data_IF_131923480841
#
_entry.id   IF_131923480841
#
_cell.length_a   1.000
_cell.length_b   1.000
_cell.length_c   1.000
_cell.angle_alpha   90.00
_cell.angle_beta   90.00
_cell.angle_gamma   90.00
#
_symmetry.space_group_name_H-M   'P 1'
#
loop_
_entity.id
_entity.type
_entity.pdbx_description
1 polymer ?
#
# COMPACT_ATOMS: atom_id res chain seq x y z
N UNK A 1 -41.09 -48.98 -16.80
CA UNK A 1 -41.61 -47.91 -17.39
C UNK A 1 -41.70 -46.53 -16.11
N UNK A 2 -40.34 -46.37 -15.61
CA UNK A 2 -39.83 -45.22 -15.92
C UNK A 2 -40.20 -43.91 -15.27
N UNK A 3 -39.93 -43.49 -14.06
CA UNK A 3 -39.05 -42.47 -13.81
C UNK A 3 -39.21 -40.90 -14.21
N UNK A 4 -39.39 -40.28 -13.41
CA UNK A 4 -38.62 -38.83 -13.16
C UNK A 4 -39.17 -38.26 -11.73
N UNK A 5 -38.12 -38.39 -10.92
CA UNK A 5 -37.83 -37.36 -10.13
C UNK A 5 -36.57 -36.52 -10.40
N UNK A 6 -36.48 -35.34 -10.48
CA UNK A 6 -35.96 -34.54 -11.44
C UNK A 6 -35.12 -33.66 -10.05
N UNK A 7 -33.90 -34.27 -9.62
CA UNK A 7 -33.23 -33.67 -8.42
C UNK A 7 -32.12 -32.67 -9.31
N UNK A 8 -32.04 -31.77 -8.04
CA UNK A 8 -31.82 -30.46 -8.89
C UNK A 8 -30.03 -30.16 -7.98
N UNK A 9 -29.41 -30.36 -9.29
CA UNK A 9 -27.88 -30.54 -9.25
C UNK A 9 -27.42 -29.08 -8.40
N UNK A 10 -26.36 -29.74 -7.06
CA UNK A 10 -25.53 -28.84 -6.95
C UNK A 10 -23.98 -29.28 -7.41
N UNK A 11 -23.22 -28.16 -8.04
CA UNK A 11 -21.72 -28.70 -7.77
C UNK A 11 -20.84 -28.21 -9.28
N UNK A 12 -20.72 -27.25 -9.53
CA UNK A 12 -19.76 -26.64 -10.62
C UNK A 12 -19.04 -25.83 -10.34
N UNK A 13 -18.39 -25.87 -9.31
CA UNK A 13 -17.41 -24.78 -9.42
C UNK A 13 -15.59 -25.35 -8.58
N UNK A 14 -15.39 -26.80 -8.96
CA UNK A 14 -14.37 -27.19 -8.26
C UNK A 14 -13.86 -27.47 -9.64
N UNK A 15 -13.62 -27.68 -10.90
CA UNK A 15 -12.96 -28.19 -12.07
C UNK A 15 -11.89 -26.89 -12.65
N UNK A 16 -12.17 -25.61 -12.02
CA UNK A 16 -11.34 -24.34 -12.96
C UNK A 16 -9.92 -24.32 -12.21
N UNK A 17 -9.86 -23.92 -11.24
CA UNK A 17 -8.66 -23.96 -10.39
C UNK A 17 -7.11 -24.84 -10.53
N UNK A 18 -8.10 -26.14 -10.21
CA UNK A 18 -6.84 -27.47 -10.54
C UNK A 18 -5.69 -27.44 -11.59
N UNK A 19 -6.79 -27.14 -12.56
CA UNK A 19 -6.37 -27.46 -14.38
C UNK A 19 -5.15 -26.23 -14.53
N UNK A 20 -5.62 -24.90 -14.25
CA UNK A 20 -4.77 -24.31 -14.83
C UNK A 20 -3.16 -23.96 -13.57
N UNK A 21 -2.75 -24.04 -12.23
CA UNK A 21 -1.76 -24.39 -12.04
C UNK A 21 -1.04 -25.76 -12.03
N UNK A 22 -2.10 -26.66 -13.00
CA UNK A 22 -1.33 -27.88 -13.13
C UNK A 22 -0.70 -27.55 -14.70
N UNK A 23 -1.18 -26.94 -15.46
CA UNK A 23 -0.50 -26.25 -16.58
C UNK A 23 0.58 -25.49 -16.37
N UNK A 24 0.59 -24.38 -15.69
CA UNK A 24 1.26 -23.84 -15.37
C UNK A 24 2.97 -24.65 -14.76
N UNK A 25 2.58 -25.53 -13.86
CA UNK A 25 3.88 -26.18 -13.37
C UNK A 25 4.37 -27.21 -14.31
N UNK A 26 3.19 -27.99 -15.42
CA UNK A 26 3.87 -28.51 -16.38
C UNK A 26 4.73 -27.93 -17.10
N UNK A 27 4.26 -26.88 -17.87
CA UNK A 27 4.89 -25.99 -18.61
C UNK A 27 6.47 -25.47 -17.87
N UNK A 28 6.19 -25.00 -16.42
CA UNK A 28 7.81 -24.85 -15.92
C UNK A 28 8.53 -26.07 -15.76
N UNK A 29 7.79 -27.04 -15.32
CA UNK A 29 8.97 -28.24 -15.68
C UNK A 29 9.16 -28.67 -17.07
N UNK A 30 8.41 -28.49 -18.10
CA UNK A 30 8.50 -29.00 -19.75
C UNK A 30 9.75 -27.68 -20.21
N UNK A 31 9.92 -26.23 -19.53
CA UNK A 31 11.06 -25.72 -20.22
C UNK A 31 12.32 -25.66 -19.52
N UNK A 32 12.04 -26.04 -18.08
CA UNK A 32 13.04 -26.91 -17.09
C UNK A 32 13.76 -27.92 -17.81
N UNK A 33 13.03 -29.02 -18.29
CA UNK A 33 13.40 -30.34 -19.49
C UNK A 33 14.28 -29.82 -20.21
N UNK A 34 13.88 -29.30 -21.08
CA UNK A 34 14.08 -28.51 -22.29
C UNK A 34 15.60 -27.63 -22.32
N UNK A 35 15.31 -27.10 -21.04
CA UNK A 35 16.66 -26.11 -20.63
C UNK A 35 18.05 -27.41 -20.11
N UNK A 36 17.36 -28.27 -19.18
CA UNK A 36 18.55 -29.34 -19.39
C UNK A 36 18.84 -30.53 -19.98
N UNK A 37 18.36 -30.44 -20.82
CA UNK A 37 18.76 -31.26 -22.39
C UNK A 37 19.21 -30.26 -23.39
N UNK A 38 19.25 -29.15 -23.67
CA UNK A 38 20.10 -28.41 -24.29
C UNK A 38 21.41 -28.44 -23.60
N UNK A 39 21.80 -28.05 -22.03
CA UNK A 39 23.00 -28.26 -21.58
C UNK A 39 23.64 -29.59 -21.87
N UNK A 40 22.96 -31.00 -21.75
CA UNK A 40 23.31 -31.68 -21.98
C UNK A 40 24.11 -32.22 -23.14
N UNK A 41 23.01 -31.30 -24.16
CA UNK A 41 23.59 -32.01 -25.53
C UNK A 41 24.87 -31.31 -25.51
N UNK A 42 24.51 -29.97 -25.38
CA UNK A 42 26.14 -29.17 -25.86
C UNK A 42 26.64 -29.32 -24.96
N UNK A 43 27.05 -30.23 -23.69
CA UNK A 43 28.24 -30.14 -22.58
C UNK A 43 29.19 -31.01 -22.90
N UNK A 44 29.37 -31.72 -23.98
CA UNK A 44 30.32 -32.42 -24.47
C UNK A 44 31.22 -31.63 -25.96
N UNK A 45 31.39 -30.42 -26.20
CA UNK A 45 31.95 -29.90 -27.04
C UNK A 45 32.00 -28.63 -26.79
N UNK A 46 33.51 -27.80 -26.94
CA UNK A 46 34.11 -26.48 -26.36
C UNK A 46 33.05 -25.61 -26.69
N UNK A 47 32.84 -25.81 -28.02
CA UNK A 47 31.73 -25.03 -28.63
C UNK A 47 30.47 -24.81 -27.91
N UNK A 48 30.04 -25.61 -27.25
CA UNK A 48 28.48 -25.28 -27.02
C UNK A 48 28.24 -24.51 -25.78
N UNK A 49 29.83 -24.77 -25.02
CA UNK A 49 29.70 -23.51 -23.81
C UNK A 49 29.91 -22.41 -24.56
N UNK A 50 30.48 -22.30 -25.80
CA UNK A 50 30.98 -20.72 -25.86
C UNK A 50 30.01 -20.15 -26.54
N UNK A 51 28.72 -20.89 -27.15
CA UNK A 51 27.50 -20.51 -27.92
C UNK A 51 26.88 -19.90 -26.54
N UNK A 52 26.88 -20.66 -25.64
CA UNK A 52 25.78 -20.15 -24.40
C UNK A 52 26.01 -19.14 -23.84
N UNK A 53 27.69 -18.64 -23.72
CA UNK A 53 27.91 -17.21 -23.02
C UNK A 53 27.19 -16.86 -24.26
N UNK A 54 27.49 -17.20 -25.15
CA UNK A 54 27.43 -15.94 -26.58
C UNK A 54 26.04 -15.49 -26.63
N UNK A 55 24.92 -16.78 -26.61
CA UNK A 55 23.56 -15.92 -26.00
C UNK A 55 23.13 -15.73 -24.93
N UNK A 56 23.96 -15.81 -24.11
CA UNK A 56 23.65 -15.37 -22.66
C UNK A 56 23.68 -13.66 -22.79
N UNK A 57 24.97 -13.79 -23.18
CA UNK A 57 25.13 -12.15 -23.40
C UNK A 57 24.44 -11.70 -24.20
N UNK A 58 24.02 -11.59 -25.22
CA UNK A 58 22.92 -11.06 -26.67
C UNK A 58 21.96 -10.89 -25.81
N UNK A 59 20.87 -12.04 -25.03
CA UNK A 59 20.24 -11.38 -24.00
C UNK A 59 20.05 -10.41 -22.92
N UNK A 60 21.29 -10.28 -22.39
CA UNK A 60 21.36 -9.03 -21.42
C UNK A 60 21.84 -7.98 -22.37
N UNK A 61 22.15 -7.90 -23.15
CA UNK A 61 22.25 -6.95 -24.36
C UNK A 61 21.03 -6.31 -24.56
N UNK A 62 20.01 -7.23 -25.35
CA UNK A 62 19.01 -6.95 -25.67
C UNK A 62 18.10 -6.51 -24.54
N UNK A 63 18.05 -6.91 -23.44
CA UNK A 63 17.43 -6.79 -21.96
C UNK A 63 17.64 -5.42 -21.52
N UNK A 64 19.30 -5.55 -21.70
CA UNK A 64 19.54 -3.39 -21.02
C UNK A 64 19.44 -2.54 -22.39
N UNK A 65 19.27 -2.80 -23.77
CA UNK A 65 19.05 -2.16 -25.02
C UNK A 65 16.96 -1.38 -24.12
N UNK A 66 16.65 -2.22 -23.96
CA UNK A 66 15.55 -2.61 -24.04
C UNK A 66 14.80 -1.90 -22.57
N UNK A 67 15.56 -1.88 -22.05
CA UNK A 67 15.31 -1.09 -20.53
C UNK A 67 15.78 0.36 -20.51
N UNK A 68 16.85 0.78 -21.33
CA UNK A 68 17.39 2.43 -22.05
C UNK A 68 16.27 2.73 -23.05
N UNK A 69 15.94 2.02 -24.12
CA UNK A 69 15.04 2.48 -24.53
C UNK A 69 13.62 3.05 -24.00
N UNK A 70 13.12 2.19 -23.31
CA UNK A 70 11.79 2.35 -22.20
C UNK A 70 11.96 3.46 -21.79
N UNK A 71 13.66 3.92 -21.04
CA UNK A 71 13.83 4.91 -20.04
C UNK A 71 14.24 6.32 -20.77
N UNK A 72 14.37 5.77 -21.94
CA UNK A 72 14.14 7.30 -23.15
C UNK A 72 13.16 7.05 -23.84
N UNK A 73 12.25 6.57 -24.08
CA UNK A 73 10.96 7.02 -24.33
C UNK A 73 10.11 7.69 -23.51
N UNK A 74 10.34 7.04 -22.08
CA UNK A 74 9.56 8.25 -21.32
C UNK A 74 10.05 9.56 -20.80
N UNK A 75 11.19 9.93 -21.71
CA UNK A 75 12.23 11.41 -21.58
C UNK A 75 11.77 11.92 -22.87
N UNK A 76 11.24 11.46 -23.31
CA UNK A 76 11.20 12.26 -24.84
C UNK A 76 9.64 12.44 -25.46
N UNK A 77 8.77 12.38 -24.64
CA UNK A 77 7.43 13.15 -24.74
C UNK A 77 7.24 14.42 -23.78
N UNK A 78 7.60 15.81 -24.56
CA UNK A 78 7.96 17.12 -24.21
C UNK A 78 6.72 17.61 -25.34
N UNK A 79 5.59 17.98 -26.13
CA UNK A 79 5.30 18.80 -26.80
C UNK A 79 5.42 20.03 -26.47
N UNK A 80 6.18 20.72 -27.38
CA UNK A 80 6.99 22.06 -27.22
C UNK A 80 5.46 22.68 -28.17
N UNK A 81 4.97 23.81 -27.09
CA UNK A 81 4.73 24.86 -28.13
C UNK A 81 5.06 25.79 -28.12
N UNK A 82 4.96 26.56 -29.48
CA UNK A 82 5.43 27.97 -30.29
C UNK A 82 5.19 28.84 -29.33
N UNK A 83 6.42 29.70 -28.89
CA UNK A 83 6.47 31.32 -29.80
C UNK A 83 7.87 32.05 -29.08
N UNK A 84 8.15 32.48 -30.24
CA UNK A 84 9.35 34.12 -29.86
C UNK A 84 10.79 33.87 -30.10
N UNK A 85 10.92 34.31 -30.95
CA UNK A 85 12.54 34.70 -31.18
C UNK A 85 12.58 36.34 -30.33
N UNK A 86 13.62 35.83 -29.98
CA UNK A 86 14.09 37.26 -29.43
C UNK A 86 15.17 36.85 -28.51
N UNK A 87 16.99 37.37 -29.24
CA UNK A 87 18.13 37.39 -28.14
C UNK A 87 18.74 37.92 -28.69
N UNK A 88 19.64 38.38 -28.26
CA UNK A 88 20.61 38.18 -27.34
C UNK A 88 20.87 39.00 -25.91
N UNK A 89 21.49 39.02 -24.67
CA UNK A 89 22.75 38.80 -23.98
C UNK A 89 23.00 37.94 -22.72
N UNK A 90 24.16 37.41 -23.37
CA UNK A 90 25.45 37.49 -22.56
C UNK A 90 25.20 38.01 -21.05
N UNK A 91 25.73 36.98 -19.66
CA UNK A 91 26.52 36.34 -19.48
C UNK A 91 26.68 35.70 -18.16
N UNK A 92 27.45 34.99 -17.27
CA UNK A 92 28.28 33.78 -17.19
C UNK A 92 27.19 33.20 -16.09
N UNK A 93 28.25 31.54 -16.11
CA UNK A 93 27.59 30.25 -15.26
C UNK A 93 28.22 30.70 -13.90
N UNK A 94 26.83 30.18 -12.95
CA UNK A 94 27.34 29.43 -11.89
C UNK A 94 26.84 27.70 -12.13
N UNK A 95 27.32 27.33 -11.17
CA UNK A 95 26.92 25.60 -11.05
C UNK A 95 25.31 25.74 -10.96
N UNK A 96 25.10 24.67 -12.02
CA UNK A 96 23.52 24.31 -11.34
C UNK A 96 23.02 24.34 -9.81
N UNK A 97 22.70 24.55 -9.36
CA UNK A 97 21.89 25.09 -8.10
C UNK A 97 21.33 23.50 -7.97
N UNK A 98 21.26 22.55 -6.94
CA UNK A 98 20.63 21.71 -6.90
C UNK A 98 19.10 21.89 -6.74
N UNK A 99 18.24 21.87 -7.10
CA UNK A 99 16.82 21.59 -6.77
C UNK A 99 16.35 21.25 -5.55
N UNK A 100 16.86 21.30 -4.59
CA UNK A 100 16.63 20.28 -3.41
C UNK A 100 15.90 20.94 -1.57
N UNK A 101 16.72 22.13 -1.72
CA UNK A 101 16.90 22.84 0.10
C UNK A 101 15.84 24.05 0.06
N UNK A 102 15.49 24.56 -1.03
CA UNK A 102 14.48 25.56 -0.71
C UNK A 102 12.92 25.09 -0.58
N UNK A 103 12.78 24.27 -1.06
CA UNK A 103 11.34 23.61 -1.23
C UNK A 103 10.91 22.64 0.04
N UNK A 104 11.82 22.03 0.69
CA UNK A 104 11.75 21.21 1.75
C UNK A 104 11.54 22.20 2.78
N UNK A 105 11.25 23.20 3.29
CA UNK A 105 10.87 23.95 4.42
C UNK A 105 9.48 24.46 4.42
N UNK A 106 8.74 24.53 3.25
CA UNK A 106 7.83 25.20 2.92
C UNK A 106 6.44 23.74 2.68
N UNK A 107 7.45 22.82 2.72
CA UNK A 107 6.48 21.60 2.16
C UNK A 107 5.61 21.33 3.22
N UNK A 108 3.97 20.58 3.36
CA UNK A 108 3.51 20.40 4.27
C UNK A 108 3.01 18.79 4.10
N UNK A 109 3.09 18.04 4.98
CA UNK A 109 2.45 16.65 5.26
C UNK A 109 0.87 16.22 5.08
N UNK A 110 0.64 15.55 4.47
CA UNK A 110 -1.17 14.75 3.71
C UNK A 110 -0.76 13.32 4.14
N UNK A 111 -2.03 12.77 4.67
CA UNK A 111 -2.46 11.48 4.48
C UNK A 111 -3.40 11.47 3.47
N UNK A 112 -3.67 10.84 2.40
CA UNK A 112 -4.38 10.33 1.23
C UNK A 112 -4.86 8.66 1.32
N UNK A 113 -5.80 8.63 1.72
CA UNK A 113 -6.59 7.45 1.82
C UNK A 113 -7.53 7.30 0.87
N UNK A 114 -7.33 6.06 -0.20
CA UNK A 114 -7.88 5.60 -1.80
C UNK A 114 -7.63 4.28 -1.94
N UNK A 115 -9.15 4.08 -2.26
CA UNK A 115 -9.18 3.16 -3.16
C UNK A 115 -8.73 2.88 -4.66
N UNK A 116 -7.68 2.26 -4.52
CA UNK A 116 -6.99 1.60 -6.05
C UNK A 116 -7.81 0.89 -6.70
N UNK A 117 -8.13 0.90 -8.14
CA UNK A 117 -8.57 -0.55 -8.88
C UNK A 117 -7.06 -2.11 -8.53
N UNK A 118 -7.36 -2.68 -8.37
CA UNK A 118 -6.11 -3.87 -8.32
C UNK A 118 -6.50 -4.24 -9.94
N UNK A 119 -5.69 -3.64 -10.75
CA UNK A 119 -5.15 -3.69 -11.82
C UNK A 119 -3.72 -3.00 -12.06
N UNK A 120 -3.04 -3.69 -13.07
CA UNK A 120 -1.62 -2.96 -13.70
C UNK A 120 -1.94 -1.62 -14.21
N UNK A 121 -0.75 -0.40 -13.01
CA UNK A 121 -0.67 0.25 -13.62
C UNK A 121 -2.07 1.27 -12.98
N UNK A 122 -2.76 1.14 -12.22
CA UNK A 122 -3.64 1.82 -11.55
C UNK A 122 -3.00 3.07 -10.39
N UNK A 123 -1.86 2.16 -9.74
CA UNK A 123 -1.02 2.83 -8.80
C UNK A 123 -0.26 3.70 -9.26
N UNK A 124 0.36 3.05 -10.89
CA UNK A 124 1.48 4.03 -11.38
C UNK A 124 0.50 5.60 -12.35
N UNK A 125 -1.05 5.50 -12.47
CA UNK A 125 -1.64 6.86 -12.93
C UNK A 125 -1.55 7.60 -11.85
N UNK A 126 -2.00 7.18 -10.52
CA UNK A 126 -2.30 8.36 -9.28
C UNK A 126 -0.83 8.94 -8.83
N UNK A 127 0.45 7.66 -8.80
CA UNK A 127 2.05 8.41 -8.44
C UNK A 127 2.70 9.50 -9.70
N UNK A 128 1.82 8.63 -11.04
CA UNK A 128 2.02 10.36 -11.78
C UNK A 128 1.26 11.24 -12.23
N UNK A 129 0.56 11.49 -11.42
CA UNK A 129 -0.46 12.78 -11.03
C UNK A 129 0.08 13.51 -9.81
N UNK A 130 0.57 12.30 -8.73
CA UNK A 130 1.33 13.55 -7.44
C UNK A 130 2.50 13.78 -8.48
N UNK A 131 3.34 13.03 -8.92
CA UNK A 131 4.49 14.00 -9.74
C UNK A 131 4.12 15.20 -10.23
N UNK A 132 3.03 15.00 -11.07
CA UNK A 132 2.70 16.31 -11.66
C UNK A 132 2.65 17.69 -10.91
N UNK A 133 1.87 17.48 -9.66
CA UNK A 133 2.11 18.57 -8.77
C UNK A 133 2.97 18.57 -8.09
N UNK A 134 4.22 18.00 -8.19
CA UNK A 134 5.30 18.46 -7.37
C UNK A 134 5.32 17.38 -5.16
N UNK A 135 4.26 16.49 -5.46
CA UNK A 135 4.21 16.16 -4.14
C UNK A 135 4.61 14.66 -4.36
N UNK A 136 5.38 14.21 -3.34
CA UNK A 136 6.51 13.58 -3.09
C UNK A 136 5.96 12.71 -2.10
N UNK A 137 5.95 11.41 -2.45
CA UNK A 137 5.49 10.49 -1.39
C UNK A 137 7.06 9.88 -0.65
N UNK A 138 6.26 9.98 0.74
CA UNK A 138 6.74 10.13 2.15
C UNK A 138 7.22 8.57 2.74
N UNK A 139 5.33 8.03 2.50
CA UNK A 139 5.52 6.37 3.32
C UNK A 139 4.04 5.85 2.44
N UNK A 140 4.29 5.18 2.13
CA UNK A 140 2.69 3.90 1.59
C UNK A 140 2.74 2.69 2.36
N UNK A 141 0.91 2.65 2.80
CA UNK A 141 0.62 1.44 3.30
C UNK A 141 -0.85 0.83 2.66
N UNK A 142 -0.84 -0.39 2.45
CA UNK A 142 -1.71 -1.58 1.96
C UNK A 142 -2.72 -1.81 2.92
N UNK A 143 -3.63 -1.50 2.87
CA UNK A 143 -4.85 -2.72 3.83
C UNK A 143 -5.51 -3.05 2.81
N UNK A 144 -5.27 -4.53 3.14
CA UNK A 144 -6.36 -5.07 2.11
C UNK A 144 -7.88 -5.24 2.59
N UNK A 145 -8.54 -4.79 1.40
CA UNK A 145 -10.29 -4.87 1.92
C UNK A 145 -11.08 -5.57 0.62
N UNK A 146 -11.30 -6.98 0.77
CA UNK A 146 -11.72 -7.76 0.12
C UNK A 146 -11.24 -7.89 -1.24
N UNK A 147 -11.70 -7.85 -2.50
CA UNK A 147 -10.99 -7.34 -3.57
C UNK A 147 -10.67 -6.54 -4.41
N UNK A 148 -10.57 -5.90 -2.67
CA UNK A 148 -10.06 -4.18 -3.38
C UNK A 148 -9.12 -4.18 -2.68
N UNK A 149 -7.90 -2.93 -2.71
CA UNK A 149 -6.96 -2.39 -1.57
C UNK A 149 -7.13 -1.75 -1.27
N UNK A 150 -7.10 -0.98 0.18
CA UNK A 150 -7.24 0.15 0.34
C UNK A 150 -5.85 1.10 0.73
N UNK A 151 -5.48 1.86 -0.10
CA UNK A 151 -3.92 2.70 -0.32
C UNK A 151 -3.80 3.64 0.53
N UNK A 152 -3.34 4.16 1.57
CA UNK A 152 -2.93 5.14 2.13
C UNK A 152 -1.47 5.81 2.14
N UNK A 153 -1.22 6.85 1.40
CA UNK A 153 -0.54 7.44 1.39
C UNK A 153 0.00 8.61 2.04
N UNK A 154 1.14 8.88 2.82
CA UNK A 154 1.90 10.54 3.73
C UNK A 154 2.29 10.59 2.68
N UNK A 155 2.37 12.27 2.08
CA UNK A 155 2.65 12.84 1.09
C UNK A 155 2.90 14.10 1.46
N UNK A 156 4.26 14.56 0.98
CA UNK A 156 5.04 16.15 1.24
C UNK A 156 4.03 16.96 0.07
N UNK A 157 3.76 17.83 0.02
CA UNK A 157 3.28 18.65 -0.93
C UNK A 157 3.35 20.39 -0.59
N UNK A 158 3.68 20.80 -1.84
CA UNK A 158 3.89 22.51 -1.84
C UNK A 158 3.11 22.91 -0.50
N UNK A 159 3.75 24.05 0.00
CA UNK A 159 2.54 25.05 1.49
C UNK A 159 1.19 25.32 0.49
N UNK A 160 1.51 25.34 -0.77
CA UNK A 160 0.08 26.82 -1.11
C UNK A 160 -1.03 25.53 -1.77
N UNK A 161 -0.32 24.15 -1.53
CA UNK A 161 -1.90 23.09 -2.41
C UNK A 161 -2.61 22.51 -1.28
N UNK A 162 -3.84 22.49 -1.19
CA UNK A 162 -5.04 22.52 -0.59
C UNK A 162 -5.61 21.01 -1.04
N UNK A 163 -6.44 20.58 0.19
CA UNK A 163 -6.42 19.77 -0.33
C UNK A 163 -7.67 18.84 -1.30
N UNK A 164 -8.23 19.83 -1.69
CA UNK A 164 -8.87 19.93 -3.08
C UNK A 164 -8.46 19.82 -4.18
N UNK A 165 -6.95 20.00 -4.19
CA UNK A 165 -6.21 19.76 -5.30
C UNK A 165 -5.48 18.71 -5.04
N UNK A 166 -5.13 17.83 -4.07
CA UNK A 166 -4.92 16.32 -3.75
C UNK A 166 -5.77 15.33 -4.37
N UNK A 167 -7.22 15.78 -3.77
CA UNK A 167 -8.39 15.05 -4.27
C UNK A 167 -9.17 14.96 -5.14
N UNK A 168 -8.54 15.68 -6.16
CA UNK A 168 -8.80 16.19 -7.48
C UNK A 168 -7.88 15.29 -8.42
N UNK A 169 -6.58 15.29 -7.86
CA UNK A 169 -5.60 14.72 -8.47
C UNK A 169 -5.92 12.78 -8.19
N UNK A 170 -6.16 12.58 -6.97
CA UNK A 170 -7.01 11.32 -7.23
C UNK A 170 -7.98 10.43 -7.73
N UNK A 171 -9.09 11.71 -7.79
CA UNK A 171 -10.07 11.20 -8.76
C UNK A 171 -9.64 11.39 -10.51
N UNK A 172 -8.86 12.13 -10.50
CA UNK A 172 -8.20 12.14 -12.05
C UNK A 172 -7.53 10.79 -12.29
N UNK A 173 -6.92 10.00 -11.36
CA UNK A 173 -6.40 8.63 -11.68
C UNK A 173 -7.15 8.07 -11.53
N UNK A 174 -8.48 8.21 -11.07
CA UNK A 174 -9.53 7.35 -11.32
C UNK A 174 -9.71 6.12 -9.58
N UNK A 175 -9.18 7.08 -8.62
CA UNK A 175 -9.30 6.53 -7.27
C UNK A 175 -10.80 6.96 -6.72
N UNK A 176 -10.98 6.10 -5.96
CA UNK A 176 -12.42 6.16 -5.24
C UNK A 176 -12.56 6.37 -3.92
N UNK A 177 -13.50 6.04 -3.29
CA UNK A 177 -13.40 6.43 -1.70
C UNK A 177 -12.33 7.11 -1.05
N UNK A 178 -11.97 8.09 -1.34
CA UNK A 178 -10.67 9.09 -1.59
C UNK A 178 -10.93 10.33 -0.06
N UNK A 179 -10.36 9.86 1.13
CA UNK A 179 -10.16 10.45 1.93
C UNK A 179 -8.52 11.36 2.14
N UNK A 180 -8.84 12.66 2.28
CA UNK A 180 -7.69 13.68 2.41
C UNK A 180 -7.48 14.47 3.50
N UNK A 181 -6.52 14.32 4.45
CA UNK A 181 -6.27 14.98 5.51
C UNK A 181 -4.54 15.57 5.66
N UNK A 182 -4.54 16.65 6.34
CA UNK A 182 -3.50 16.84 7.15
C UNK A 182 -2.89 15.85 8.09
N UNK A 183 -1.60 15.55 8.09
CA UNK A 183 -0.88 14.25 8.75
C UNK A 183 0.40 15.27 9.48
N UNK A 184 0.21 14.15 10.56
CA UNK A 184 1.43 14.94 11.13
C UNK A 184 2.84 13.89 10.93
N UNK A 185 4.18 14.50 11.09
CA UNK A 185 5.59 13.97 11.35
C UNK A 185 5.51 12.34 11.96
N UNK A 186 4.87 12.23 13.35
CA UNK A 186 4.56 11.07 13.89
C UNK A 186 4.21 10.03 13.25
N UNK A 187 2.97 10.65 11.99
CA UNK A 187 2.58 9.41 11.24
C UNK A 187 3.12 8.80 10.52
N UNK A 188 4.40 9.27 10.13
CA UNK A 188 5.69 8.70 9.02
C UNK A 188 6.49 7.58 9.73
N UNK A 189 6.38 7.64 11.30
CA UNK A 189 7.02 6.41 11.45
C UNK A 189 6.44 4.90 11.67
N UNK A 190 7.28 4.11 10.62
CA UNK A 190 6.48 2.56 11.01
C UNK A 190 5.58 2.54 12.25
N UNK A 191 4.97 1.76 11.80
CA UNK A 191 3.81 1.32 12.50
C UNK A 191 3.83 0.24 13.41
N UNK A 192 4.78 -0.51 12.79
CA UNK A 192 5.08 -1.86 14.16
C UNK A 192 6.15 -1.42 15.39
N UNK A 193 7.00 -0.16 14.96
CA UNK A 193 7.85 0.94 16.08
C UNK A 193 6.85 1.51 16.59
N UNK A 194 5.70 2.58 17.10
CA UNK A 194 4.94 3.11 17.05
C UNK A 194 4.34 1.89 18.19
N UNK A 195 3.74 1.16 17.29
CA UNK A 195 3.04 -0.12 18.19
C UNK A 195 3.76 -0.54 19.43
N UNK A 196 5.36 -1.00 19.38
CA UNK A 196 5.97 -1.39 20.18
C UNK A 196 6.10 -0.47 21.71
N UNK A 197 6.19 0.76 20.84
CA UNK A 197 6.34 1.76 21.84
C UNK A 197 5.19 2.47 22.68
N UNK A 198 3.74 1.75 22.18
CA UNK A 198 3.11 2.04 23.00
C UNK A 198 2.53 1.02 23.69
N UNK A 199 2.50 -0.17 23.71
CA UNK A 199 3.04 -1.41 24.23
C UNK A 199 3.93 -0.89 25.19
N UNK A 200 5.20 -0.67 25.45
CA UNK A 200 6.36 -0.61 26.26
C UNK A 200 5.73 0.71 27.18
N UNK A 201 4.82 1.90 26.72
CA UNK A 201 4.31 2.89 26.95
C UNK A 201 3.25 2.34 28.02
N UNK A 202 2.24 1.07 27.70
CA UNK A 202 1.30 1.06 29.01
C UNK A 202 2.37 0.20 29.54
N UNK A 203 3.03 -1.25 29.68
CA UNK A 203 3.85 -1.62 30.40
C UNK A 203 4.22 -0.63 31.64
N UNK A 204 4.87 0.41 31.06
CA UNK A 204 5.53 1.49 32.34
C UNK A 204 4.61 2.34 32.59
N UNK A 205 3.14 2.34 32.73
CA UNK A 205 2.02 3.31 33.00
C UNK A 205 2.18 4.44 32.78
N UNK A 206 3.02 4.41 31.57
CA UNK A 206 3.29 5.87 30.88
C UNK A 206 2.00 6.48 30.00
N UNK A 207 1.18 5.58 29.67
CA UNK A 207 0.06 6.16 28.75
C UNK A 207 -1.43 5.07 29.53
N UNK A 208 -2.33 5.45 29.11
CA UNK A 208 -3.58 4.37 29.20
C UNK A 208 -4.17 3.78 27.87
N UNK A 209 -4.86 2.75 28.13
CA UNK A 209 -5.29 1.88 26.40
C UNK A 209 -6.27 2.93 25.87
N UNK A 210 -7.13 3.76 26.15
CA UNK A 210 -7.90 4.30 25.38
C UNK A 210 -6.87 5.72 24.67
N UNK A 211 -5.55 5.88 25.29
CA UNK A 211 -5.05 7.16 24.61
C UNK A 211 -3.94 5.74 23.50
N UNK A 212 -3.90 5.18 24.04
CA UNK A 212 -3.18 4.34 22.94
C UNK A 212 -3.77 3.60 21.22
N UNK A 213 -5.64 3.49 22.13
CA UNK A 213 -6.69 3.74 20.67
C UNK A 213 -6.39 4.60 19.88
N UNK A 214 -6.55 5.53 20.67
CA UNK A 214 -6.82 7.21 19.97
C UNK A 214 -5.37 7.25 19.00
N UNK A 215 -4.44 7.15 19.43
CA UNK A 215 -3.23 7.36 19.16
C UNK A 215 -2.80 6.26 17.67
N UNK A 216 -3.20 4.47 18.28
CA UNK A 216 -2.56 3.92 17.02
C UNK A 216 -4.16 3.85 15.72
N UNK A 217 -5.02 4.39 15.73
CA UNK A 217 -6.15 3.97 15.23
C UNK A 217 -6.65 5.56 14.08
N UNK A 218 -5.93 6.64 14.64
CA UNK A 218 -6.12 8.07 14.43
C UNK A 218 -7.80 8.23 14.69
N UNK A 219 -8.11 7.86 15.89
CA UNK A 219 -9.60 8.40 16.20
C UNK A 219 -9.50 9.20 16.62
N UNK A 220 -10.80 10.20 16.57
CA UNK A 220 -11.09 10.97 17.76
C UNK A 220 -11.88 10.85 19.01
N UNK A 221 -12.16 9.65 19.37
CA UNK A 221 -12.81 9.55 20.51
C UNK A 221 -13.01 8.00 20.92
N UNK A 222 -12.89 7.83 22.34
CA UNK A 222 -13.08 6.41 22.76
C UNK A 222 -13.50 6.54 24.15
N UNK A 223 -14.77 5.88 24.07
CA UNK A 223 -15.64 6.12 25.17
C UNK A 223 -15.80 4.64 26.09
N UNK A 224 -15.29 4.33 26.99
CA UNK A 224 -15.77 3.12 28.06
C UNK A 224 -16.89 3.10 28.45
N UNK A 225 -17.46 2.17 28.53
CA UNK A 225 -18.77 1.93 28.57
C UNK A 225 -19.27 0.41 28.78
N UNK A 226 -20.12 0.29 30.02
CA UNK A 226 -20.86 -0.94 30.43
C UNK A 226 -21.55 -2.13 29.25
N UNK A 227 -21.93 -1.80 28.23
CA UNK A 227 -22.83 -1.99 26.93
C UNK A 227 -22.19 -1.09 25.61
N UNK A 228 -22.51 -2.56 24.71
CA UNK A 228 -21.95 -1.36 23.16
C UNK A 228 -22.94 -0.24 22.79
N UNK A 229 -22.62 0.31 22.01
CA UNK A 229 -23.21 1.68 21.44
C UNK A 229 -24.58 0.80 20.40
N UNK A 230 -25.64 0.86 20.12
CA UNK A 230 -26.37 0.83 19.40
C UNK A 230 -26.47 -0.32 18.48
N UNK A 231 -26.68 -1.50 19.38
CA UNK A 231 -26.86 -2.66 19.35
C UNK A 231 -25.73 -3.70 18.74
N UNK A 232 -24.51 -3.03 18.23
CA UNK A 232 -23.37 -3.96 18.10
C UNK A 232 -22.85 -4.76 19.55
N UNK A 233 -22.00 -6.01 18.96
CA UNK A 233 -21.11 -6.74 19.40
C UNK A 233 -20.20 -6.07 20.76
N UNK A 234 -19.99 -6.82 21.69
CA UNK A 234 -18.76 -6.67 22.44
C UNK A 234 -17.55 -6.35 21.74
N UNK A 235 -16.89 -7.31 20.74
CA UNK A 235 -16.24 -7.01 19.79
C UNK A 235 -16.31 -7.42 18.47
N UNK A 236 -16.39 -5.96 17.66
CA UNK A 236 -17.27 -5.80 16.35
C UNK A 236 -16.70 -4.31 15.56
N UNK A 237 -16.93 -4.33 14.67
CA UNK A 237 -16.58 -3.54 13.51
C UNK A 237 -17.48 -3.21 12.42
N UNK A 238 -18.20 -1.77 12.90
CA UNK A 238 -19.50 -1.19 11.76
C UNK A 238 -18.44 0.15 11.02
N UNK A 239 -18.27 0.11 10.31
CA UNK A 239 -17.84 1.42 9.12
C UNK A 239 -17.06 2.47 10.40
N UNK A 240 -17.02 3.76 10.77
CA UNK A 240 -16.68 5.00 12.05
C UNK A 240 -16.11 4.34 13.40
N UNK A 241 -16.90 2.78 13.31
CA UNK A 241 -17.08 2.54 14.91
C UNK A 241 -16.33 1.57 14.98
N UNK A 242 -15.47 1.03 15.74
CA UNK A 242 -15.10 -0.20 16.51
C UNK A 242 -15.69 -0.15 18.08
N UNK A 243 -15.96 -1.76 18.69
CA UNK A 243 -16.01 -1.97 19.80
C UNK A 243 -15.20 -2.95 20.28
N UNK A 244 -14.42 -3.38 21.42
CA UNK A 244 -13.39 -3.50 22.16
C UNK A 244 -13.81 -4.23 23.35
N UNK A 245 -13.81 -5.73 23.92
CA UNK A 245 -13.55 -5.61 24.88
C UNK A 245 -12.81 -5.10 26.00
N UNK A 246 -13.11 -4.26 27.10
CA UNK A 246 -12.34 -3.41 28.32
C UNK A 246 -11.54 -4.49 29.01
N UNK A 247 -10.76 -4.72 29.40
CA UNK A 247 -9.94 -5.00 30.59
C UNK A 247 -10.57 -5.53 31.91
N UNK A 248 -11.55 -4.20 32.31
CA UNK A 248 -12.24 -4.75 33.55
C UNK A 248 -13.58 -5.09 33.26
N UNK A 249 -13.95 -5.92 31.66
CA UNK A 249 -15.40 -6.57 31.76
C UNK A 249 -16.19 -5.01 30.94
N UNK A 250 -15.64 -4.13 30.57
CA UNK A 250 -16.96 -2.84 29.90
C UNK A 250 -16.26 -3.18 28.30
N UNK A 251 -16.42 -1.92 28.09
CA UNK A 251 -16.34 -2.01 26.13
C UNK A 251 -15.66 -0.49 26.19
N UNK A 252 -15.21 -0.30 25.02
CA UNK A 252 -14.07 0.33 24.78
C UNK A 252 -15.04 0.61 23.01
N UNK A 253 -15.80 2.18 23.07
CA UNK A 253 -16.28 2.16 21.58
C UNK A 253 -15.46 3.37 21.01
N UNK A 254 -14.63 2.90 20.21
CA UNK A 254 -13.81 3.67 19.44
C UNK A 254 -14.21 4.37 17.83
N UNK A 255 -14.61 5.79 17.73
CA UNK A 255 -14.90 6.26 16.75
C UNK A 255 -13.91 7.51 16.14
N UNK A 256 -14.13 6.78 14.33
CA UNK A 256 -13.80 7.90 13.38
C UNK A 256 -14.46 8.80 12.75
N UNK A 257 -14.05 9.89 12.47
CA UNK A 257 -14.99 11.30 11.49
C UNK A 257 -14.76 10.11 10.11
N UNK A 258 -15.89 10.36 9.59
CA UNK A 258 -15.90 10.28 8.02
C UNK A 258 -15.28 9.42 7.48
N UNK A 259 -14.03 8.58 7.81
CA UNK A 259 -13.47 7.60 7.13
C UNK A 259 -13.30 5.79 8.09
N UNK A 260 -14.00 4.85 7.19
CA UNK A 260 -14.63 3.74 7.95
C UNK A 260 -12.90 3.07 8.27
N UNK A 261 -12.58 2.30 9.55
CA UNK A 261 -12.33 1.28 10.09
C UNK A 261 -11.54 0.15 9.14
N UNK A 262 -10.79 0.11 8.43
CA UNK A 262 -10.27 -1.20 7.65
C UNK A 262 -10.28 -2.57 8.88
N UNK A 263 -9.99 -3.69 8.44
CA UNK A 263 -10.11 -4.90 8.85
C UNK A 263 -8.68 -4.85 9.70
N UNK A 264 -7.67 -4.41 9.05
CA UNK A 264 -6.34 -4.75 9.50
C UNK A 264 -6.27 -3.67 10.69
N UNK A 265 -6.61 -2.54 10.40
CA UNK A 265 -6.64 -1.08 11.99
C UNK A 265 -7.58 -2.36 13.00
N UNK A 266 -8.46 -2.54 12.93
CA UNK A 266 -9.31 -3.32 13.86
C UNK A 266 -8.77 -4.31 14.29
N UNK A 267 -8.59 -5.64 13.38
CA UNK A 267 -7.02 -6.60 14.29
C UNK A 267 -5.70 -5.77 15.45
N UNK A 268 -5.33 -4.91 14.88
CA UNK A 268 -4.31 -4.11 15.62
C UNK A 268 -4.60 -3.51 16.88
N UNK A 269 -5.95 -2.68 17.05
CA UNK A 269 -6.66 -2.46 17.61
C UNK A 269 -6.72 -3.51 19.17
N UNK A 270 -7.72 -4.36 18.74
CA UNK A 270 -8.44 -5.70 19.35
C UNK A 270 -6.90 -6.62 19.89
N UNK A 271 -5.84 -6.44 19.01
CA UNK A 271 -4.46 -6.84 19.77
C UNK A 271 -4.21 -6.29 20.59
N UNK A 272 -4.15 -5.05 21.04
CA UNK A 272 -3.42 -4.34 22.01
C UNK A 272 -4.97 -4.04 22.96
N UNK A 273 -5.86 -4.23 22.70
CA UNK A 273 -6.77 -4.20 24.29
C UNK A 273 -6.62 -5.84 24.45
N UNK A 274 -6.28 -6.64 24.13
CA UNK A 274 -5.86 -8.01 24.39
C UNK A 274 -4.39 -8.13 25.38
N UNK A 275 -3.56 -7.27 24.76
CA UNK A 275 -2.55 -7.19 25.70
C UNK A 275 -2.72 -6.33 26.90
N UNK A 276 -3.69 -4.87 26.99
CA UNK A 276 -3.68 -4.85 27.90
C UNK A 276 -4.61 -5.38 28.96
N UNK A 277 -5.30 -6.24 28.70
CA UNK A 277 -6.13 -7.05 29.45
C UNK A 277 -5.32 -8.61 29.77
N UNK A 278 -4.35 -8.81 29.44
CA UNK A 278 -3.30 -9.54 30.14
C UNK A 278 -2.64 -8.73 31.07
N UNK A 279 -2.07 -7.48 31.13
CA UNK A 279 -1.02 -6.91 31.97
C UNK A 279 -2.31 -6.59 33.29
N UNK A 280 -3.27 -6.24 32.99
CA UNK A 280 -4.03 -5.82 33.83
C UNK A 280 -4.44 -7.70 34.82
N UNK A 281 -4.56 -8.72 34.28
CA UNK A 281 -4.61 -9.95 34.68
C UNK A 281 -3.35 -10.33 35.20
N UNK A 282 -2.25 -10.09 34.46
CA UNK A 282 -0.99 -10.34 35.26
C UNK A 282 -0.09 -9.13 35.13
N UNK A 283 -0.30 -8.42 36.37
CA UNK A 283 1.14 -7.25 35.97
C UNK A 283 2.11 -7.87 35.87
N UNK A 284 3.41 -7.51 35.06
CA UNK A 284 4.43 -7.53 35.15
C UNK A 284 5.19 -7.13 36.98
N UNK A 285 5.81 -8.56 37.19
CA UNK A 285 7.05 -7.95 38.30
C UNK A 285 8.21 -8.04 37.78
N UNK A 286 8.22 -6.74 38.44
CA UNK A 286 9.50 -5.96 38.01
C UNK A 286 10.81 -6.63 39.03
#
# INVERSE_FOLDING_TARGET
MDVSEGDYGTNDHHRGFLGREALELGTLLLAAGAAHLVVLSLGHSDTGVRALIAVGLLLLAVSAAHRWHRHRAASSSRPGGRAGTGAPTTAPGGPPTAPGLSHVFDDLLWSVRVTVSDVPGGLAALTTRFAALGVDIRLMQVHPAGADAIDEFFVSAPAHMREDALYGAVRDAGGRDAAVRRADVHELSDTTSRTLALVSALVAGATTLERSLLSLSAAQDVAHTAQPPGGMAREDLSGTTMTLPAPDGGVLAVRRRGVPFTAVEFARCRALAHVAASLHTRPLRG
#
